data_IF_379990134406
#
_entry.id   IF_379990134406
#
_cell.length_a   1.000
_cell.length_b   1.000
_cell.length_c   1.000
_cell.angle_alpha   90.00
_cell.angle_beta   90.00
_cell.angle_gamma   90.00
#
_symmetry.space_group_name_H-M   'P 1'
#
loop_
_entity.id
_entity.type
_entity.pdbx_description
1 polymer ?
#
# COMPACT_ATOMS: atom_id res chain seq x y z
N UNK A 1 10.83 -40.12 44.50
CA UNK A 1 9.40 -39.95 43.81
C UNK A 1 9.92 -38.39 44.54
N UNK A 2 9.32 -37.41 43.87
CA UNK A 2 9.77 -35.95 43.84
C UNK A 2 8.26 -35.50 44.99
N UNK A 3 8.88 -35.12 46.28
CA UNK A 3 7.70 -34.98 47.11
C UNK A 3 6.61 -33.76 46.64
N UNK A 4 7.49 -32.60 45.82
CA UNK A 4 6.66 -31.65 45.24
C UNK A 4 6.91 -30.93 43.85
N UNK A 5 6.01 -30.89 42.62
CA UNK A 5 5.81 -30.59 41.15
C UNK A 5 6.93 -28.84 41.40
N UNK A 6 7.36 -28.53 40.58
CA UNK A 6 7.79 -27.55 39.55
C UNK A 6 7.01 -27.24 39.06
N UNK A 7 6.20 -26.17 38.82
CA UNK A 7 5.07 -25.90 37.66
C UNK A 7 5.69 -24.59 37.05
N UNK A 8 6.23 -24.67 36.32
CA UNK A 8 6.86 -23.33 35.21
C UNK A 8 6.61 -23.38 33.52
N UNK A 9 6.54 -21.87 33.02
CA UNK A 9 6.29 -21.87 31.43
C UNK A 9 7.56 -21.15 31.53
N UNK A 10 8.48 -20.87 30.13
CA UNK A 10 9.15 -19.99 29.64
C UNK A 10 8.73 -19.74 28.34
N UNK A 11 8.42 -19.00 27.54
CA UNK A 11 7.93 -19.09 26.05
C UNK A 11 9.35 -18.68 25.19
N UNK A 12 9.87 -19.77 24.86
CA UNK A 12 11.36 -19.45 23.75
C UNK A 12 11.33 -18.42 22.19
N UNK A 13 10.17 -19.14 21.74
CA UNK A 13 9.89 -18.27 20.56
C UNK A 13 9.08 -16.75 20.57
N UNK A 14 8.37 -16.58 21.70
CA UNK A 14 7.87 -15.53 21.84
C UNK A 14 6.65 -15.23 21.17
N UNK A 15 5.91 -16.80 20.68
CA UNK A 15 4.84 -16.71 19.66
C UNK A 15 3.77 -17.11 20.41
N UNK A 16 3.65 -17.89 21.87
CA UNK A 16 2.29 -18.47 22.03
C UNK A 16 1.98 -17.40 23.12
N UNK A 17 0.09 -17.13 23.23
CA UNK A 17 -0.69 -16.78 23.41
C UNK A 17 -0.68 -17.34 25.04
N UNK A 18 -1.12 -18.84 24.92
CA UNK A 18 -1.15 -19.37 25.80
C UNK A 18 -0.63 -20.69 25.91
N UNK A 19 -0.17 -21.04 27.18
CA UNK A 19 0.54 -22.22 27.27
C UNK A 19 -0.35 -23.16 28.41
N UNK A 20 -0.74 -24.55 27.49
CA UNK A 20 -1.54 -25.35 28.95
C UNK A 20 -0.02 -26.28 29.95
N UNK A 21 -0.13 -26.40 31.32
CA UNK A 21 0.50 -27.40 31.53
C UNK A 21 -0.41 -28.49 32.30
N UNK A 22 -0.46 -29.93 32.19
CA UNK A 22 0.31 -30.32 31.59
C UNK A 22 -0.12 -29.95 29.88
N UNK A 23 0.49 -30.67 28.98
CA UNK A 23 0.26 -30.34 27.44
C UNK A 23 -0.81 -31.69 27.57
N UNK A 24 -0.53 -32.86 27.74
CA UNK A 24 -2.03 -34.05 27.62
C UNK A 24 -2.86 -34.16 28.83
N UNK A 25 -3.33 -34.29 28.39
CA UNK A 25 -5.09 -34.71 29.27
C UNK A 25 -4.92 -34.20 30.66
N UNK A 26 -5.42 -33.92 31.71
CA UNK A 26 -5.50 -33.28 32.99
C UNK A 26 -4.31 -34.06 33.89
N UNK A 27 -3.64 -33.38 34.17
CA UNK A 27 -2.49 -33.69 35.94
C UNK A 27 -2.90 -34.05 36.73
N UNK A 28 -2.44 -34.56 37.63
CA UNK A 28 -2.66 -34.98 39.63
C UNK A 28 -1.71 -33.96 39.39
N UNK A 29 -1.38 -32.99 39.82
CA UNK A 29 -0.43 -31.93 40.79
C UNK A 29 -0.65 -32.43 42.24
N UNK A 30 0.49 -32.53 42.69
CA UNK A 30 0.69 -32.71 44.32
C UNK A 30 0.23 -31.49 44.87
N UNK A 31 -0.30 -31.72 46.14
CA UNK A 31 -0.50 -30.54 46.88
C UNK A 31 1.17 -30.26 47.60
N UNK A 32 0.95 -28.59 47.86
CA UNK A 32 2.22 -28.10 48.15
C UNK A 32 3.21 -27.97 46.98
N UNK A 33 2.73 -27.86 45.57
CA UNK A 33 3.92 -27.69 44.55
C UNK A 33 3.58 -26.17 43.99
N UNK A 34 4.92 -25.76 43.42
CA UNK A 34 5.53 -24.45 43.26
C UNK A 34 4.88 -24.31 42.34
N UNK A 35 4.09 -22.79 42.13
CA UNK A 35 4.12 -22.62 40.83
C UNK A 35 4.72 -21.20 40.59
N UNK A 36 5.45 -20.99 39.83
CA UNK A 36 6.59 -19.95 38.92
C UNK A 36 5.36 -19.15 38.19
N UNK A 37 5.05 -18.08 38.29
CA UNK A 37 4.74 -16.60 37.37
C UNK A 37 5.55 -16.31 36.95
N UNK A 38 6.01 -15.36 35.95
CA UNK A 38 6.87 -14.60 35.03
C UNK A 38 6.23 -13.44 35.25
N UNK A 39 7.11 -12.00 35.41
CA UNK A 39 6.53 -10.65 35.40
C UNK A 39 5.57 -10.84 33.79
N UNK A 40 5.60 -11.05 32.94
CA UNK A 40 4.73 -10.98 31.64
C UNK A 40 4.07 -11.87 31.42
N UNK A 41 3.31 -12.77 32.08
CA UNK A 41 2.28 -13.79 32.27
C UNK A 41 1.58 -14.01 33.64
N UNK A 42 0.26 -14.19 32.97
CA UNK A 42 -0.85 -14.65 34.30
C UNK A 42 -0.72 -16.31 34.17
N UNK A 43 -0.98 -16.96 35.54
CA UNK A 43 -1.06 -18.23 35.95
C UNK A 43 -2.83 -18.58 36.20
N UNK A 44 -3.68 -19.47 35.03
CA UNK A 44 -5.07 -19.37 35.33
C UNK A 44 -4.86 -20.91 36.08
N UNK A 45 -5.48 -20.89 36.92
CA UNK A 45 -5.61 -22.46 37.78
C UNK A 45 -7.37 -23.00 37.51
N UNK A 46 -7.60 -24.29 36.23
CA UNK A 46 -8.27 -24.87 36.48
C UNK A 46 -8.54 -25.85 37.75
N UNK A 47 -9.71 -26.42 38.02
CA UNK A 47 -9.53 -27.89 38.58
C UNK A 47 -11.24 -28.95 38.21
N UNK A 48 -10.97 -29.92 38.25
CA UNK A 48 -12.23 -30.16 37.76
C UNK A 48 -12.63 -29.77 36.64
N UNK A 49 -12.41 -29.16 35.30
CA UNK A 49 -12.91 -28.68 34.49
C UNK A 49 -13.22 -27.10 34.88
N UNK A 50 -13.37 -26.79 36.01
CA UNK A 50 -13.89 -24.76 36.32
C UNK A 50 -12.09 -24.22 36.36
N UNK A 51 -12.24 -23.00 36.06
CA UNK A 51 -11.50 -21.82 36.64
C UNK A 51 -11.36 -21.63 37.73
N UNK A 52 -10.98 -21.75 38.84
CA UNK A 52 -10.40 -20.96 40.13
C UNK A 52 -9.66 -19.69 39.87
N UNK A 53 -8.93 -19.67 39.95
CA UNK A 53 -8.09 -18.37 40.75
C UNK A 53 -7.13 -17.90 39.50
N UNK A 54 -6.67 -16.84 39.38
CA UNK A 54 -5.62 -16.42 38.62
C UNK A 54 -4.62 -15.59 39.25
N UNK A 55 -3.33 -16.15 39.04
CA UNK A 55 -2.22 -15.90 39.78
C UNK A 55 -1.08 -14.71 38.89
N UNK A 56 -0.75 -13.78 39.62
CA UNK A 56 0.12 -13.28 39.14
C UNK A 56 1.55 -13.53 39.16
N UNK A 57 2.55 -12.50 38.93
CA UNK A 57 4.03 -12.45 39.29
C UNK A 57 4.35 -13.10 40.14
N UNK A 58 5.33 -14.17 40.56
CA UNK A 58 6.06 -14.37 41.82
C UNK A 58 5.67 -16.02 42.00
N UNK A 59 6.11 -16.61 43.05
CA UNK A 59 6.29 -17.52 43.54
C UNK A 59 4.76 -17.92 44.01
N UNK A 60 4.18 -18.84 44.07
CA UNK A 60 2.73 -19.31 44.60
C UNK A 60 3.17 -20.86 44.66
N UNK A 61 2.29 -21.05 46.37
CA UNK A 61 2.32 -22.69 46.92
C UNK A 61 0.89 -22.98 46.37
N UNK A 62 0.93 -24.24 45.58
CA UNK A 62 -0.48 -24.25 45.81
C UNK A 62 -1.21 -25.39 46.65
N UNK A 63 -1.35 -24.72 47.70
CA UNK A 63 -2.11 -25.31 48.65
C UNK A 63 -3.41 -25.34 48.54
N UNK A 64 -3.98 -26.23 49.31
CA UNK A 64 -5.74 -26.39 49.04
C UNK A 64 -6.28 -25.16 50.13
N UNK A 65 -5.30 -24.48 50.96
CA UNK A 65 -5.67 -23.48 51.30
C UNK A 65 -5.84 -22.01 51.09
N UNK A 66 -4.83 -21.83 50.07
CA UNK A 66 -4.34 -20.33 49.33
C UNK A 66 -5.57 -20.05 48.08
N UNK A 67 -6.81 -20.39 47.74
CA UNK A 67 -7.60 -20.28 46.76
C UNK A 67 -9.08 -19.74 47.60
N UNK A 68 -9.45 -18.24 47.95
CA UNK A 68 -9.99 -18.02 48.63
C UNK A 68 -11.75 -18.23 49.04
N UNK A 69 -11.82 -18.90 47.12
CA UNK A 69 -12.96 -19.75 47.04
C UNK A 69 -13.30 -21.41 47.74
N UNK A 70 -12.22 -21.56 48.12
CA UNK A 70 -12.44 -23.05 47.94
C UNK A 70 -12.91 -23.53 49.93
N UNK A 71 -13.43 -22.84 50.59
CA UNK A 71 -13.58 -22.78 52.04
C UNK A 71 -14.42 -23.84 52.17
N UNK A 72 -16.05 -23.97 51.09
CA UNK A 72 -16.97 -24.49 51.01
C UNK A 72 -17.26 -26.27 50.78
N UNK A 73 -16.59 -26.37 49.88
CA UNK A 73 -16.68 -27.84 48.95
C UNK A 73 -15.87 -28.71 49.92
N UNK A 74 -14.94 -28.58 50.67
CA UNK A 74 -13.96 -29.35 51.04
C UNK A 74 -13.75 -29.88 52.91
N UNK A 75 -15.20 -29.54 53.69
CA UNK A 75 -15.11 -29.83 55.14
C UNK A 75 -15.52 -31.20 55.22
N UNK A 76 -15.97 -31.97 54.30
CA UNK A 76 -16.34 -33.43 55.17
C UNK A 76 -15.48 -34.13 54.36
N UNK A 77 -15.10 -35.10 56.04
CA UNK A 77 -14.11 -35.72 56.70
C UNK A 77 -13.90 -36.83 55.75
N UNK A 78 -14.66 -37.47 54.84
CA UNK A 78 -14.29 -38.31 54.18
C UNK A 78 -13.37 -38.79 52.62
N UNK A 79 -12.75 -38.07 52.19
CA UNK A 79 -12.16 -37.78 51.10
C UNK A 79 -10.61 -37.47 51.57
N UNK A 80 -9.56 -39.06 51.88
CA UNK A 80 -8.29 -38.69 52.01
C UNK A 80 -7.52 -38.84 50.61
N UNK A 81 -6.15 -38.31 50.35
CA UNK A 81 -5.68 -37.77 49.26
C UNK A 81 -6.19 -38.72 47.98
N UNK A 82 -7.22 -37.58 47.83
CA UNK A 82 -7.69 -38.01 46.32
C UNK A 82 -7.02 -36.93 44.82
N UNK A 83 -6.54 -37.53 44.05
CA UNK A 83 -6.06 -37.12 42.97
C UNK A 83 -6.77 -36.31 42.22
N UNK A 84 -6.67 -34.98 42.30
CA UNK A 84 -7.76 -33.72 41.69
C UNK A 84 -6.66 -33.14 40.40
N UNK A 85 -7.76 -33.53 39.28
CA UNK A 85 -7.30 -33.40 38.14
C UNK A 85 -7.56 -31.85 37.97
N UNK A 86 -5.60 -31.05 37.89
CA UNK A 86 -5.62 -30.03 37.65
C UNK A 86 -4.69 -29.35 36.31
N UNK A 87 -4.89 -28.18 35.85
CA UNK A 87 -4.29 -27.97 34.92
C UNK A 87 -4.22 -26.68 35.10
N UNK A 88 -3.24 -25.71 34.44
CA UNK A 88 -2.85 -24.45 34.68
C UNK A 88 -2.19 -24.05 33.12
N UNK A 89 -3.13 -22.47 33.22
CA UNK A 89 -2.84 -22.15 31.95
C UNK A 89 -1.58 -20.97 32.12
N UNK A 90 -0.98 -20.59 31.31
CA UNK A 90 0.08 -19.87 31.36
C UNK A 90 -0.41 -18.52 29.91
N UNK A 91 -1.03 -17.59 30.84
CA UNK A 91 -1.22 -16.37 29.36
C UNK A 91 -0.46 -15.48 29.84
N UNK A 92 0.11 -14.85 28.07
CA UNK A 92 0.78 -13.69 28.00
C UNK A 92 0.02 -12.86 28.62
N UNK A 93 1.09 -11.75 29.26
CA UNK A 93 0.80 -10.22 29.49
C UNK A 93 1.62 -9.37 28.41
N UNK A 94 1.89 -9.71 27.21
CA UNK A 94 2.62 -8.80 26.52
C UNK A 94 1.74 -7.98 25.34
N UNK A 95 1.97 -7.23 24.88
CA UNK A 95 1.49 -6.61 23.69
C UNK A 95 2.15 -7.31 22.16
N UNK A 96 0.91 -7.85 21.74
CA UNK A 96 0.88 -8.74 20.16
C UNK A 96 0.54 -7.79 19.36
N UNK A 97 1.79 -7.31 18.96
CA UNK A 97 2.25 -5.97 17.88
C UNK A 97 2.23 -6.45 16.37
N UNK A 98 2.25 -5.49 15.49
CA UNK A 98 2.68 -6.21 13.94
C UNK A 98 1.13 -6.99 13.28
N UNK A 99 0.11 -7.08 14.21
CA UNK A 99 -1.20 -8.20 13.29
C UNK A 99 -1.54 -7.47 12.49
N UNK A 100 -1.40 -8.10 10.93
CA UNK A 100 -2.46 -7.12 9.65
C UNK A 100 -3.68 -7.53 10.28
N UNK A 101 -4.26 -6.61 9.38
CA UNK A 101 -5.84 -6.61 9.42
C UNK A 101 -6.14 -6.10 7.78
N UNK A 102 -7.35 -6.75 7.12
CA UNK A 102 -7.63 -6.12 5.57
C UNK A 102 -8.40 -6.50 5.36
N UNK A 103 -9.63 -6.11 4.30
CA UNK A 103 -10.44 -6.30 3.95
C UNK A 103 -10.53 -7.21 2.74
N UNK A 104 -11.31 -8.85 3.24
CA UNK A 104 -10.79 -9.76 2.30
C UNK A 104 -11.78 -9.39 1.15
N UNK A 105 -13.05 -8.93 1.62
CA UNK A 105 -13.93 -8.36 0.14
C UNK A 105 -14.05 -7.03 0.42
N UNK A 106 -14.01 -5.93 -0.72
CA UNK A 106 -14.06 -4.63 -1.15
C UNK A 106 -15.42 -4.56 -0.57
N UNK A 107 -15.44 -3.22 0.39
CA UNK A 107 -16.52 -2.63 1.29
C UNK A 107 -17.16 -2.14 0.27
N UNK A 108 -18.38 -1.66 -0.41
CA UNK A 108 -19.53 -1.30 -0.79
C UNK A 108 -19.60 0.23 0.15
N UNK A 109 -19.19 1.46 -0.89
CA UNK A 109 -19.06 2.63 -0.11
C UNK A 109 -19.93 3.22 -0.85
N UNK A 110 -20.94 4.35 -0.46
CA UNK A 110 -21.87 5.06 -1.44
C UNK A 110 -21.34 6.67 -0.93
N UNK A 111 -20.17 6.96 -2.29
CA UNK A 111 -19.80 8.21 -2.55
C UNK A 111 -20.41 9.32 -2.52
N UNK A 112 -20.26 10.42 -2.85
CA UNK A 112 -20.89 11.95 -3.27
C UNK A 112 -20.79 12.25 -4.81
N UNK A 113 -19.21 12.16 -5.05
CA UNK A 113 -18.91 12.13 -6.09
C UNK A 113 -18.72 10.92 -7.17
N UNK A 114 -18.38 9.99 -6.67
CA UNK A 114 -18.53 8.39 -7.16
C UNK A 114 -19.45 7.48 -7.69
N UNK A 115 -20.04 8.13 -6.82
CA UNK A 115 -21.14 7.13 -6.42
C UNK A 115 -21.52 5.81 -5.32
N UNK A 116 -21.21 4.30 -6.23
CA UNK A 116 -20.95 3.23 -5.64
C UNK A 116 -19.77 2.86 -5.82
N UNK A 117 -19.36 3.18 -4.95
CA UNK A 117 -17.33 2.49 -5.11
C UNK A 117 -17.28 1.38 -4.04
N UNK A 118 -15.39 0.42 -4.85
CA UNK A 118 -15.51 -0.60 -3.71
C UNK A 118 -14.24 -0.19 -3.08
N UNK A 119 -14.36 -0.06 -2.02
CA UNK A 119 -13.29 0.17 -1.05
C UNK A 119 -12.58 -1.16 -0.75
N UNK A 120 -11.18 -1.16 -0.95
CA UNK A 120 -10.21 -2.28 -0.23
C UNK A 120 -9.25 -1.30 1.03
N UNK A 121 -9.42 -1.93 2.32
CA UNK A 121 -8.45 -1.41 3.64
C UNK A 121 -7.66 -2.56 4.08
N UNK A 122 -6.42 -1.80 4.38
CA UNK A 122 -5.68 -2.77 5.23
C UNK A 122 -4.80 -1.31 6.45
N UNK A 123 -4.21 -2.51 7.06
CA UNK A 123 -3.30 -2.01 8.24
C UNK A 123 -3.13 -2.86 8.93
N UNK A 124 -2.52 -2.44 10.61
CA UNK A 124 -1.48 -2.80 11.60
C UNK A 124 -2.89 -3.02 12.58
N UNK A 125 -2.41 -4.11 13.91
CA UNK A 125 -3.50 -3.47 14.91
C UNK A 125 -2.14 -4.20 15.81
N UNK A 126 -2.20 -3.71 16.88
CA UNK A 126 -1.56 -4.54 18.21
C UNK A 126 -3.27 -4.68 19.13
N UNK A 127 -2.87 -5.63 20.16
CA UNK A 127 -4.07 -6.03 21.38
C UNK A 127 -3.47 -6.98 22.41
N UNK A 128 -3.80 -6.84 23.41
CA UNK A 128 -3.13 -7.60 24.72
C UNK A 128 -4.01 -8.10 25.45
N UNK A 129 -3.94 -9.27 26.24
CA UNK A 129 -4.93 -10.06 26.84
C UNK A 129 -5.05 -9.25 28.08
N UNK A 130 -5.88 -9.07 28.50
CA UNK A 130 -6.64 -8.26 29.75
C UNK A 130 -7.40 -9.33 31.02
N UNK A 131 -8.08 -9.42 30.77
CA UNK A 131 -8.75 -11.09 31.20
C UNK A 131 -8.61 -12.65 30.90
N UNK A 132 -7.05 -13.12 31.61
CA UNK A 132 -6.67 -14.27 31.13
C UNK A 132 -8.00 -15.52 31.25
N UNK A 133 -8.96 -15.30 32.52
CA UNK A 133 -9.67 -16.13 33.01
C UNK A 133 -10.94 -16.37 31.93
N UNK A 134 -11.15 -14.85 31.50
CA UNK A 134 -12.55 -14.71 30.41
C UNK A 134 -11.59 -14.98 29.02
N UNK A 135 -10.20 -15.03 28.79
CA UNK A 135 -10.04 -14.99 27.99
C UNK A 135 -9.67 -16.69 27.07
N UNK A 136 -9.23 -17.93 28.16
CA UNK A 136 -8.76 -19.01 28.23
C UNK A 136 -10.33 -19.77 28.03
N UNK A 137 -11.52 -19.50 29.22
CA UNK A 137 -12.33 -20.19 29.03
C UNK A 137 -13.36 -19.46 27.56
N UNK A 138 -13.04 -18.49 27.44
CA UNK A 138 -13.97 -18.15 25.85
C UNK A 138 -12.81 -18.62 23.89
N UNK A 139 -12.08 -18.12 24.06
CA UNK A 139 -11.58 -18.35 23.23
C UNK A 139 -10.46 -19.87 23.18
N UNK A 140 -9.60 -20.06 24.17
CA UNK A 140 -8.62 -21.43 23.96
C UNK A 140 -8.96 -22.34 23.88
N UNK A 141 -10.31 -22.35 25.20
CA UNK A 141 -10.45 -23.86 25.52
C UNK A 141 -10.15 -24.65 25.64
N UNK A 142 -10.05 -26.30 25.66
CA UNK A 142 -8.86 -27.07 26.09
C UNK A 142 -8.16 -27.28 25.14
N UNK A 143 -7.79 -26.76 24.76
CA UNK A 143 -6.38 -26.84 23.81
C UNK A 143 -4.96 -26.34 24.34
N UNK A 144 -3.75 -26.84 24.12
CA UNK A 144 -2.82 -26.94 24.79
C UNK A 144 -1.45 -26.00 24.43
N UNK A 145 -1.95 -25.71 22.94
CA UNK A 145 -0.88 -24.33 22.95
C UNK A 145 -1.53 -23.51 22.05
N UNK A 146 -2.22 -22.34 22.47
CA UNK A 146 -2.68 -21.07 21.23
C UNK A 146 -2.18 -19.99 20.98
N UNK A 147 -1.73 -20.03 19.74
CA UNK A 147 -1.03 -18.67 19.33
C UNK A 147 -1.85 -17.58 18.40
N UNK A 148 -1.25 -16.22 17.79
CA UNK A 148 -2.14 -15.23 17.29
C UNK A 148 -2.61 -15.61 15.82
N UNK A 149 -1.65 -17.02 15.26
CA UNK A 149 -2.58 -17.10 14.10
C UNK A 149 -4.03 -17.68 14.01
N UNK A 150 -4.38 -18.31 15.17
CA UNK A 150 -5.49 -18.98 15.65
C UNK A 150 -6.68 -17.95 15.62
N UNK A 151 -6.67 -16.58 15.94
CA UNK A 151 -7.60 -15.90 16.09
C UNK A 151 -7.66 -14.26 15.50
N UNK A 152 -6.74 -14.59 14.42
CA UNK A 152 -6.05 -13.17 13.74
C UNK A 152 -7.82 -13.17 12.40
N UNK A 153 -8.25 -14.13 12.21
CA UNK A 153 -8.98 -13.90 11.37
C UNK A 153 -10.40 -13.72 11.46
N UNK A 154 -11.07 -14.12 13.27
CA UNK A 154 -11.64 -13.84 14.75
C UNK A 154 -11.85 -12.22 13.68
N UNK A 155 -10.69 -11.85 14.76
CA UNK A 155 -10.56 -10.67 15.09
C UNK A 155 -10.58 -9.54 13.87
N UNK A 156 -9.90 -9.76 12.91
CA UNK A 156 -9.88 -9.24 11.49
C UNK A 156 -11.08 -8.89 11.40
N UNK A 157 -12.73 -10.20 11.18
CA UNK A 157 -13.69 -9.82 11.06
C UNK A 157 -14.63 -8.75 11.89
N UNK A 158 -14.32 -9.08 13.08
CA UNK A 158 -15.27 -7.69 14.16
C UNK A 158 -14.50 -6.51 13.36
N UNK A 159 -13.23 -6.29 13.27
CA UNK A 159 -12.48 -4.70 13.05
C UNK A 159 -13.25 -4.53 12.13
N UNK A 160 -13.21 -5.31 10.55
CA UNK A 160 -13.61 -4.72 9.14
C UNK A 160 -15.56 -4.64 9.53
N UNK A 161 -15.87 -5.67 10.11
CA UNK A 161 -17.75 -5.27 10.14
C UNK A 161 -17.52 -3.55 10.72
N UNK A 162 -17.10 -3.30 12.30
CA UNK A 162 -17.09 -2.23 12.42
C UNK A 162 -16.39 -0.87 11.63
N UNK A 163 -15.34 -1.52 11.24
CA UNK A 163 -14.89 -0.09 10.04
C UNK A 163 -15.76 0.33 8.85
N UNK A 164 -16.29 -0.92 8.33
CA UNK A 164 -17.29 -0.39 7.50
C UNK A 164 -18.30 0.54 7.93
N UNK A 165 -19.38 0.22 9.19
CA UNK A 165 -19.79 1.16 9.65
C UNK A 165 -19.42 2.49 10.08
N UNK A 166 -18.64 2.67 10.19
CA UNK A 166 -17.59 4.05 11.15
C UNK A 166 -17.48 4.61 9.46
N UNK A 167 -17.24 4.12 8.38
CA UNK A 167 -16.89 4.95 7.08
C UNK A 167 -18.11 5.11 6.48
N UNK A 168 -18.83 4.52 6.70
CA UNK A 168 -20.50 4.45 5.71
C UNK A 168 -21.12 5.89 7.06
N UNK A 169 -20.60 6.05 8.01
CA UNK A 169 -21.03 6.93 9.11
C UNK A 169 -20.59 8.56 9.16
N UNK A 170 -19.35 8.65 8.70
CA UNK A 170 -18.25 9.39 8.88
C UNK A 170 -17.48 10.24 7.91
N UNK A 171 -17.67 9.34 5.88
CA UNK A 171 -17.03 9.61 5.13
C UNK A 171 -17.94 10.38 4.09
N UNK A 172 -17.84 10.91 3.32
CA UNK A 172 -18.57 11.38 1.87
C UNK A 172 -18.01 10.94 1.36
N UNK A 173 -16.17 11.86 0.81
CA UNK A 173 -16.08 11.14 -0.09
C UNK A 173 -14.49 10.22 -0.16
N UNK A 174 -14.36 9.95 -0.62
CA UNK A 174 -13.04 8.63 -0.73
C UNK A 174 -11.55 9.76 -1.27
N UNK A 175 -12.08 11.39 -1.33
CA UNK A 175 -10.65 12.10 -1.63
C UNK A 175 -10.59 12.99 0.13
N UNK A 176 -11.40 12.75 0.69
CA UNK A 176 -10.70 13.11 1.45
C UNK A 176 -10.38 12.23 3.10
N UNK A 177 -10.17 10.87 2.35
CA UNK A 177 -9.90 10.16 3.27
C UNK A 177 -8.51 10.28 4.27
N UNK A 178 -7.47 10.77 3.45
CA UNK A 178 -6.09 10.69 4.09
C UNK A 178 -6.52 11.89 5.21
N UNK A 179 -7.31 12.74 5.54
CA UNK A 179 -7.34 13.53 6.83
C UNK A 179 -8.40 12.90 7.83
N UNK A 180 -8.75 12.05 7.59
CA UNK A 180 -9.49 11.30 8.52
C UNK A 180 -9.11 9.98 9.44
N UNK A 181 -7.51 9.30 8.69
CA UNK A 181 -6.99 8.14 9.43
C UNK A 181 -6.71 8.21 10.74
N UNK A 182 -6.40 9.26 11.32
CA UNK A 182 -6.28 9.13 12.85
C UNK A 182 -7.50 8.99 13.55
N UNK A 183 -8.58 9.98 13.02
CA UNK A 183 -10.10 10.05 13.25
C UNK A 183 -10.46 8.35 13.72
N UNK A 184 -10.37 7.80 12.02
CA UNK A 184 -11.17 6.09 11.60
C UNK A 184 -10.17 5.54 12.85
N UNK A 185 -8.88 5.81 13.09
CA UNK A 185 -8.01 5.44 13.81
C UNK A 185 -8.94 4.66 15.66
N UNK A 186 -8.96 6.12 16.10
CA UNK A 186 -9.53 6.57 17.09
C UNK A 186 -10.95 6.05 17.92
N UNK A 187 -11.55 6.79 16.64
CA UNK A 187 -12.85 6.43 16.89
C UNK A 187 -13.82 4.51 16.48
N UNK A 188 -12.36 3.65 15.54
CA UNK A 188 -12.69 2.35 15.31
C UNK A 188 -12.68 1.75 16.84
N UNK A 189 -11.15 1.89 17.44
CA UNK A 189 -10.64 1.41 18.90
C UNK A 189 -11.88 1.70 19.85
N UNK A 190 -12.68 3.21 20.27
CA UNK A 190 -13.53 3.16 21.06
C UNK A 190 -14.85 2.20 20.57
N UNK A 191 -15.09 1.98 19.48
CA UNK A 191 -16.29 1.17 19.00
C UNK A 191 -16.42 -0.21 19.04
N UNK A 192 -15.03 -0.89 19.12
CA UNK A 192 -14.51 -2.33 18.92
C UNK A 192 -14.40 -2.82 20.96
N UNK A 193 -13.99 -1.51 21.81
CA UNK A 193 -13.58 -1.95 23.16
C UNK A 193 -14.36 -2.46 23.58
N UNK A 194 -15.88 -2.68 23.59
CA UNK A 194 -16.58 -3.82 24.27
C UNK A 194 -16.60 -4.97 23.55
N UNK A 195 -16.62 -4.99 22.11
CA UNK A 195 -16.63 -6.27 21.12
C UNK A 195 -15.10 -7.15 21.66
N UNK A 196 -14.11 -6.65 22.22
CA UNK A 196 -13.07 -7.11 22.41
C UNK A 196 -12.86 -7.57 23.80
N UNK A 197 -13.41 -6.80 25.19
CA UNK A 197 -13.28 -7.01 26.12
C UNK A 197 -14.18 -8.06 26.67
N UNK A 198 -15.47 -8.26 25.96
CA UNK A 198 -16.49 -9.79 26.15
C UNK A 198 -15.45 -10.74 25.79
N UNK A 199 -14.17 -11.02 25.40
CA UNK A 199 -13.13 -11.90 25.18
C UNK A 199 -12.07 -11.46 25.85
N UNK A 200 -11.88 -10.94 26.89
CA UNK A 200 -10.69 -10.55 27.32
C UNK A 200 -9.08 -9.77 27.01
N UNK A 201 -9.88 -9.34 25.65
CA UNK A 201 -8.93 -8.60 24.98
C UNK A 201 -9.41 -7.62 25.10
N UNK A 202 -8.39 -6.63 25.15
CA UNK A 202 -8.31 -5.37 24.91
C UNK A 202 -7.70 -4.65 23.59
N UNK A 203 -7.62 -3.70 22.77
CA UNK A 203 -7.12 -3.09 21.71
C UNK A 203 -6.20 -2.01 22.07
N UNK A 204 -4.78 -1.81 21.65
CA UNK A 204 -3.67 -1.32 22.45
C UNK A 204 -4.01 -0.29 21.17
N UNK A 205 -3.01 -0.57 19.98
CA UNK A 205 -3.09 0.83 19.06
C UNK A 205 -4.11 -0.25 17.93
N UNK A 206 -4.17 0.63 16.64
CA UNK A 206 -5.00 0.52 15.22
C UNK A 206 -4.32 1.06 14.48
N UNK A 207 -3.87 1.14 13.42
CA UNK A 207 -3.76 2.05 11.99
C UNK A 207 -3.93 1.57 10.81
N UNK A 208 -4.60 2.33 9.75
CA UNK A 208 -4.90 2.51 8.71
C UNK A 208 -3.68 2.81 7.86
N UNK A 209 -3.47 1.80 7.24
CA UNK A 209 -2.33 1.63 6.28
C UNK A 209 -2.93 2.79 4.89
N UNK A 210 -3.81 1.73 4.33
CA UNK A 210 -4.30 2.30 3.24
C UNK A 210 -5.45 2.32 2.71
N UNK A 211 -6.62 2.91 2.13
CA UNK A 211 -8.01 2.67 1.47
C UNK A 211 -7.82 2.87 0.21
N UNK A 212 -7.80 2.20 -0.65
CA UNK A 212 -7.61 1.62 -1.71
C UNK A 212 -8.83 2.25 -2.55
N UNK A 213 -9.44 2.69 -3.67
CA UNK A 213 -10.75 2.48 -4.32
C UNK A 213 -9.74 1.68 -5.62
N UNK A 214 -11.38 1.27 -5.98
CA UNK A 214 -11.31 0.15 -7.38
C UNK A 214 -9.76 1.26 -8.38
N UNK A 215 -9.46 0.09 -9.43
CA UNK A 215 -8.77 0.69 -10.86
C UNK A 215 -9.54 2.04 -11.66
N UNK A 216 -10.63 1.84 -11.53
CA UNK A 216 -11.50 2.25 -12.98
C UNK A 216 -11.74 3.90 -11.98
N UNK A 217 -12.00 3.73 -10.34
CA UNK A 217 -11.87 5.12 -9.85
C UNK A 217 -10.89 5.76 -9.75
N UNK A 218 -9.65 5.02 -9.12
CA UNK A 218 -8.12 5.58 -9.92
C UNK A 218 -7.86 6.16 -10.53
N UNK A 219 -8.11 6.03 -11.69
CA UNK A 219 -7.79 6.28 -13.44
C UNK A 219 -8.80 7.58 -13.36
N UNK A 220 -9.70 7.50 -12.85
CA UNK A 220 -10.68 9.15 -12.40
C UNK A 220 -10.61 10.40 -12.04
N UNK A 221 -9.81 9.95 -10.99
CA UNK A 221 -9.29 10.53 -9.83
C UNK A 221 -7.80 11.14 -10.63
N UNK A 222 -6.92 10.58 -10.86
CA UNK A 222 -5.95 10.73 -11.79
C UNK A 222 -6.10 11.42 -12.79
N UNK A 223 -7.04 11.43 -13.86
CA UNK A 223 -8.11 12.11 -14.73
C UNK A 223 -8.16 13.61 -14.37
N UNK A 224 -8.81 13.50 -13.51
CA UNK A 224 -9.48 14.93 -12.86
C UNK A 224 -8.63 15.51 -11.96
N UNK A 225 -7.27 15.39 -11.43
CA UNK A 225 -6.29 15.63 -10.80
C UNK A 225 -5.36 16.22 -11.71
N UNK A 226 -4.99 15.64 -12.56
CA UNK A 226 -4.35 16.04 -13.82
C UNK A 226 -5.05 17.57 -14.57
N UNK A 227 -6.03 16.94 -15.09
CA UNK A 227 -6.92 18.43 -15.37
C UNK A 227 -7.25 19.43 -14.40
N UNK A 228 -6.90 19.43 -13.34
CA UNK A 228 -7.22 20.49 -12.08
C UNK A 228 -5.96 21.12 -12.29
N UNK A 229 -4.38 20.15 -12.13
CA UNK A 229 -3.01 20.26 -11.81
C UNK A 229 -2.68 21.73 -12.92
N UNK A 230 -3.44 21.38 -14.66
CA UNK A 230 -3.04 21.96 -15.71
C UNK A 230 -3.40 23.22 -15.84
N UNK A 231 -4.95 23.46 -15.00
CA UNK A 231 -5.52 24.64 -14.89
C UNK A 231 -6.88 25.16 -15.72
N UNK A 232 -7.44 23.56 -16.02
CA UNK A 232 -8.85 23.68 -16.93
C UNK A 232 -8.68 22.82 -18.32
N UNK A 233 -9.59 22.50 -18.71
CA UNK A 233 -9.90 21.49 -19.76
C UNK A 233 -9.00 22.04 -21.29
N UNK A 234 -8.74 23.29 -21.65
CA UNK A 234 -8.49 23.61 -22.88
C UNK A 234 -7.18 23.02 -22.77
N UNK A 235 -6.40 23.36 -21.67
CA UNK A 235 -4.78 23.07 -21.39
C UNK A 235 -4.40 21.79 -21.20
N UNK A 236 -5.81 20.60 -20.37
CA UNK A 236 -5.66 19.47 -20.62
C UNK A 236 -5.63 18.69 -21.77
N UNK A 237 -6.24 19.69 -22.60
CA UNK A 237 -6.27 18.63 -24.22
C UNK A 237 -4.96 19.17 -24.82
N UNK A 238 -4.67 20.09 -24.65
CA UNK A 238 -3.55 20.88 -25.39
C UNK A 238 -2.10 19.65 -24.78
N UNK A 239 -2.00 18.92 -23.65
CA UNK A 239 -1.30 18.37 -22.84
C UNK A 239 -1.22 17.13 -23.37
N UNK A 240 -2.65 16.41 -23.64
CA UNK A 240 -2.80 15.10 -23.53
C UNK A 240 -3.06 14.63 -25.49
N UNK A 241 -3.02 15.67 -25.95
CA UNK A 241 -2.41 15.89 -27.43
C UNK A 241 -1.02 15.81 -27.65
N UNK A 242 0.02 16.93 -26.80
CA UNK A 242 1.31 16.31 -27.25
C UNK A 242 1.78 15.07 -26.58
N UNK A 243 0.88 14.47 -25.28
CA UNK A 243 1.32 13.57 -25.19
C UNK A 243 1.08 12.41 -26.06
N UNK A 244 0.09 12.40 -26.93
CA UNK A 244 -0.51 11.24 -27.71
C UNK A 244 0.35 11.67 -29.50
N UNK A 245 1.10 12.61 -29.30
CA UNK A 245 2.11 12.96 -30.65
C UNK A 245 3.54 12.38 -29.82
N UNK A 246 3.72 12.41 -28.78
CA UNK A 246 4.81 11.98 -28.09
C UNK A 246 5.34 11.17 -28.47
N UNK A 247 4.01 9.73 -27.67
CA UNK A 247 4.17 8.27 -27.73
C UNK A 247 3.82 8.15 -29.32
N UNK A 248 2.98 8.95 -30.19
CA UNK A 248 3.30 8.10 -32.03
C UNK A 248 5.00 8.56 -32.07
N UNK A 249 5.66 9.76 -31.79
CA UNK A 249 7.03 10.01 -32.06
C UNK A 249 7.76 8.87 -31.07
N UNK A 250 7.66 8.63 -30.16
CA UNK A 250 8.40 7.12 -29.54
C UNK A 250 7.76 6.01 -29.74
N UNK A 251 6.68 5.39 -30.52
CA UNK A 251 6.51 4.24 -31.30
C UNK A 251 7.44 4.60 -32.60
N UNK A 252 7.29 5.38 -33.03
CA UNK A 252 7.38 5.64 -34.48
C UNK A 252 9.39 5.40 -34.80
N UNK A 253 10.28 5.50 -33.66
CA UNK A 253 11.69 5.33 -33.42
C UNK A 253 11.71 3.71 -33.53
N UNK A 254 10.89 3.07 -33.63
CA UNK A 254 11.57 1.39 -34.48
C UNK A 254 11.09 1.04 -35.30
N UNK A 255 11.31 0.94 -36.39
CA UNK A 255 10.56 0.45 -37.65
C UNK A 255 10.37 -0.82 -37.80
N UNK A 256 9.30 -1.01 -39.16
CA UNK A 256 8.44 -2.87 -39.06
C UNK A 256 6.91 -2.55 -39.52
N UNK A 257 6.17 -2.33 -39.80
CA UNK A 257 5.33 -2.73 -40.09
C UNK A 257 5.01 -4.05 -40.45
N UNK A 258 4.95 -5.07 -39.53
CA UNK A 258 4.90 -6.73 -40.06
C UNK A 258 4.36 -7.30 -39.05
N UNK A 259 3.23 -7.09 -38.38
CA UNK A 259 2.70 -8.85 -38.23
C UNK A 259 2.42 -8.74 -36.49
N UNK A 260 1.16 -7.97 -35.96
CA UNK A 260 0.62 -8.92 -34.32
C UNK A 260 0.24 -7.69 -33.61
N UNK A 261 -0.86 -7.56 -33.30
CA UNK A 261 -1.42 -6.85 -31.50
C UNK A 261 -0.84 -5.73 -31.25
N UNK A 262 -0.51 -4.50 -32.05
CA UNK A 262 -0.79 -3.29 -31.41
C UNK A 262 -2.41 -2.62 -31.62
N UNK A 263 -2.84 -1.89 -30.40
CA UNK A 263 -3.34 -0.90 -29.94
C UNK A 263 -3.97 0.36 -30.98
N UNK A 264 -2.79 0.54 -31.81
CA UNK A 264 -2.98 1.23 -33.37
C UNK A 264 -4.20 0.34 -34.40
N UNK A 265 -4.34 -0.40 -34.64
CA UNK A 265 -5.43 -1.15 -35.07
C UNK A 265 -6.89 -0.86 -34.47
N UNK A 266 -7.12 -0.86 -33.30
CA UNK A 266 -8.42 -0.38 -32.88
C UNK A 266 -8.81 1.08 -32.83
N UNK A 267 -7.69 1.63 -32.80
CA UNK A 267 -7.87 3.21 -32.73
C UNK A 267 -8.18 3.68 -34.38
N UNK A 268 -7.69 3.08 -35.46
CA UNK A 268 -7.85 3.42 -36.82
C UNK A 268 -8.94 2.02 -37.12
N UNK A 269 -9.56 1.19 -36.56
CA UNK A 269 -11.16 0.92 -37.16
C UNK A 269 -11.59 1.17 -36.00
N UNK A 270 -11.68 2.19 -34.83
CA UNK A 270 -12.54 3.11 -34.30
C UNK A 270 -13.37 3.73 -35.03
N UNK A 271 -12.44 4.39 -36.25
CA UNK A 271 -13.05 5.41 -36.79
C UNK A 271 -13.93 4.67 -38.35
N UNK A 272 -13.79 3.54 -38.12
CA UNK A 272 -15.03 2.70 -39.11
C UNK A 272 -15.90 1.97 -38.75
N UNK A 273 -16.77 1.80 -37.63
CA UNK A 273 -17.38 0.62 -37.17
C UNK A 273 -18.43 1.44 -36.16
N UNK A 274 -19.37 1.54 -37.23
CA UNK A 274 -20.64 1.33 -35.89
C UNK A 274 -21.53 2.62 -35.28
N UNK A 275 -21.75 3.36 -36.33
CA UNK A 275 -23.02 3.84 -35.75
C UNK A 275 -23.57 5.12 -35.02
N UNK A 276 -22.53 5.83 -34.76
CA UNK A 276 -23.24 6.74 -33.65
C UNK A 276 -22.57 8.22 -33.45
N UNK A 277 -21.63 8.29 -34.56
CA UNK A 277 -20.90 9.48 -34.99
C UNK A 277 -20.95 10.95 -35.84
N UNK A 278 -22.32 10.75 -35.93
CA UNK A 278 -22.53 11.03 -37.51
C UNK A 278 -22.02 12.76 -38.09
N UNK A 279 -21.33 13.72 -36.97
CA UNK A 279 -21.36 15.07 -36.54
C UNK A 279 -19.56 14.92 -36.99
N UNK A 280 -19.16 14.29 -36.82
CA UNK A 280 -17.04 14.92 -36.67
C UNK A 280 -16.68 14.76 -37.98
N UNK A 281 -16.49 13.06 -38.25
CA UNK A 281 -15.68 12.48 -39.44
C UNK A 281 -16.06 13.24 -40.91
N UNK A 282 -17.00 14.10 -41.01
CA UNK A 282 -17.64 14.86 -42.25
C UNK A 282 -16.70 16.25 -43.17
N UNK A 283 -16.15 16.68 -41.69
CA UNK A 283 -15.51 17.95 -41.44
C UNK A 283 -13.86 18.26 -42.19
N UNK A 284 -13.39 16.72 -42.24
CA UNK A 284 -11.51 16.86 -42.35
C UNK A 284 -11.73 16.59 -43.65
N UNK A 285 -12.61 16.24 -44.88
CA UNK A 285 -11.79 16.13 -45.86
C UNK A 285 -12.12 17.17 -46.67
N UNK A 286 -13.12 18.05 -46.37
CA UNK A 286 -13.38 19.54 -46.87
C UNK A 286 -12.41 20.61 -46.62
N UNK A 287 -11.58 20.38 -45.26
CA UNK A 287 -10.41 21.45 -44.97
C UNK A 287 -8.91 20.76 -45.93
N UNK A 288 -9.07 19.33 -45.49
CA UNK A 288 -7.60 19.30 -46.49
C UNK A 288 -7.50 19.18 -47.71
N UNK A 289 -8.62 19.51 -48.46
CA UNK A 289 -8.15 19.46 -50.05
C UNK A 289 -8.29 21.33 -50.61
N UNK A 290 -8.69 22.18 -49.22
CA UNK A 290 -8.35 23.63 -49.15
C UNK A 290 -7.60 23.93 -49.70
N UNK A 291 -6.38 23.05 -48.71
CA UNK A 291 -5.00 22.98 -47.66
C UNK A 291 -4.09 22.91 -49.21
N UNK A 292 -3.93 22.20 -49.56
CA UNK A 292 -3.29 21.14 -51.33
C UNK A 292 -3.66 22.59 -52.49
N UNK A 293 -5.01 23.28 -52.43
CA UNK A 293 -4.79 24.14 -53.40
C UNK A 293 -3.94 25.96 -53.43
N UNK A 294 -3.46 25.92 -52.29
CA UNK A 294 -2.36 26.56 -51.67
C UNK A 294 -0.69 26.30 -51.64
N UNK A 295 -0.15 26.64 -52.59
CA UNK A 295 1.22 25.67 -52.37
C UNK A 295 2.77 26.65 -51.83
N UNK A 296 2.04 26.78 -50.18
CA UNK A 296 2.68 27.48 -49.26
C UNK A 296 3.59 26.36 -48.53
N UNK A 297 4.76 26.07 -49.62
CA UNK A 297 5.63 25.09 -48.31
C UNK A 297 6.58 25.83 -46.99
N UNK A 298 5.92 25.48 -45.83
CA UNK A 298 6.19 25.49 -45.02
C UNK A 298 7.85 26.14 -44.98
N UNK A 299 7.98 27.70 -44.59
CA UNK A 299 9.52 28.35 -44.64
C UNK A 299 9.77 27.69 -43.05
N UNK A 300 11.43 27.71 -42.80
CA UNK A 300 11.78 27.66 -41.76
C UNK A 300 12.94 29.06 -42.10
N UNK A 301 13.35 29.39 -40.59
CA UNK A 301 14.43 30.84 -40.81
C UNK A 301 15.66 30.36 -40.49
N UNK A 302 16.90 30.88 -41.08
CA UNK A 302 17.91 30.54 -40.82
C UNK A 302 18.58 31.10 -39.74
N UNK A 303 18.88 30.07 -38.86
CA UNK A 303 19.57 30.72 -37.19
C UNK A 303 20.95 31.33 -37.66
N UNK A 304 21.77 30.85 -39.39
CA UNK A 304 23.11 32.02 -39.11
C UNK A 304 22.54 33.28 -39.81
N UNK A 305 22.05 33.42 -40.94
CA UNK A 305 21.75 34.78 -41.21
C UNK A 305 20.65 34.92 -41.29
N UNK A 306 19.42 34.53 -40.69
CA UNK A 306 17.80 34.95 -40.52
C UNK A 306 17.09 35.19 -41.59
N UNK A 307 17.79 34.55 -42.92
CA UNK A 307 16.54 34.62 -44.10
C UNK A 307 16.02 33.38 -43.98
N UNK A 308 14.65 33.42 -44.33
CA UNK A 308 13.59 32.13 -44.62
C UNK A 308 13.75 31.32 -45.87
N UNK A 309 14.42 30.23 -45.35
CA UNK A 309 14.52 29.29 -46.19
C UNK A 309 13.39 28.10 -46.29
N UNK A 310 12.85 27.19 -47.45
CA UNK A 310 12.49 26.05 -47.12
C UNK A 310 12.29 25.14 -46.42
N UNK A 311 11.13 24.46 -45.76
CA UNK A 311 11.57 23.47 -44.67
C UNK A 311 12.23 22.42 -45.26
N UNK A 312 12.96 21.71 -44.86
CA UNK A 312 13.97 20.40 -45.37
C UNK A 312 15.48 20.66 -45.97
N UNK A 313 15.58 21.80 -46.00
CA UNK A 313 16.91 22.26 -46.92
C UNK A 313 17.83 21.81 -45.92
N UNK A 314 19.42 20.92 -46.63
CA UNK A 314 20.34 20.62 -45.65
C UNK A 314 21.33 21.79 -45.24
N UNK A 315 20.92 22.98 -46.73
CA UNK A 315 22.48 23.93 -46.40
C UNK A 315 20.88 24.94 -46.33
N UNK A 316 21.65 26.32 -46.44
CA UNK A 316 20.85 27.44 -46.39
C UNK A 316 21.47 27.94 -47.92
N UNK A 317 20.71 28.48 -48.59
CA UNK A 317 21.04 28.88 -50.10
C UNK A 317 21.24 30.31 -50.31
N UNK A 318 21.48 31.10 -48.93
CA UNK A 318 21.41 32.29 -48.99
C UNK A 318 22.81 32.62 -48.37
N UNK A 319 23.32 31.60 -47.45
CA UNK A 319 24.44 31.99 -46.61
C UNK A 319 25.39 30.81 -46.53
N UNK A 320 25.17 29.50 -47.05
CA UNK A 320 26.00 28.38 -47.33
C UNK A 320 26.01 27.41 -46.07
N UNK A 321 25.15 28.03 -44.81
CA UNK A 321 25.65 27.12 -43.37
C UNK A 321 24.80 26.09 -43.55
N UNK A 322 25.15 25.33 -43.02
CA UNK A 322 25.04 23.73 -42.77
C UNK A 322 23.95 23.40 -42.09
N UNK A 323 22.52 22.68 -42.27
CA UNK A 323 21.75 23.32 -41.01
C UNK A 323 21.56 21.92 -40.44
N UNK A 324 21.52 20.70 -41.53
CA UNK A 324 21.69 19.12 -40.99
C UNK A 324 23.18 18.71 -40.43
N UNK A 325 23.95 19.93 -39.81
CA UNK A 325 25.13 19.95 -38.59
C UNK A 325 24.43 19.60 -37.62
N UNK A 326 24.90 18.65 -36.85
CA UNK A 326 24.56 17.81 -35.46
C UNK A 326 25.96 17.78 -34.52
N UNK A 327 25.96 18.50 -33.63
CA UNK A 327 27.50 18.19 -32.59
C UNK A 327 26.57 17.48 -31.55
N UNK A 328 27.83 16.51 -30.72
CA UNK A 328 27.37 15.73 -29.75
C UNK A 328 28.16 16.65 -28.32
N UNK A 329 26.77 16.06 -27.82
CA UNK A 329 27.29 16.72 -26.08
C UNK A 329 28.34 15.63 -25.71
N UNK A 330 29.70 16.62 -25.20
CA UNK A 330 30.69 15.38 -25.03
C UNK A 330 30.66 15.64 -23.60
N UNK A 331 29.65 15.63 -22.35
CA UNK A 331 29.39 15.51 -20.84
C UNK A 331 28.05 14.26 -21.93
N UNK A 332 27.24 14.20 -21.82
CA UNK A 332 26.04 12.80 -22.02
C UNK A 332 25.52 12.27 -23.63
N UNK A 333 26.81 12.78 -24.30
CA UNK A 333 26.90 12.19 -25.56
C UNK A 333 25.16 12.14 -26.29
N UNK A 334 24.26 13.33 -26.26
CA UNK A 334 23.18 13.88 -26.72
C UNK A 334 23.57 14.08 -28.18
N UNK A 335 23.44 13.98 -29.15
CA UNK A 335 23.07 14.35 -30.52
C UNK A 335 22.16 15.56 -30.57
N UNK A 336 22.94 16.92 -30.48
CA UNK A 336 21.84 18.50 -30.80
C UNK A 336 22.11 19.00 -32.07
N UNK A 337 21.51 19.44 -32.52
CA UNK A 337 21.86 20.99 -33.50
C UNK A 337 22.95 21.77 -33.35
N UNK A 338 23.67 21.81 -34.02
CA UNK A 338 25.13 22.68 -34.39
C UNK A 338 25.24 24.31 -33.33
N UNK A 339 23.86 24.52 -33.48
CA UNK A 339 23.58 26.09 -32.83
C UNK A 339 23.01 26.08 -31.50
N UNK A 340 23.16 24.87 -30.96
CA UNK A 340 22.49 24.70 -29.40
C UNK A 340 23.60 25.33 -28.49
N UNK A 341 23.29 26.36 -28.21
CA UNK A 341 24.07 27.51 -27.00
C UNK A 341 24.22 26.16 -25.61
N UNK A 342 23.25 25.27 -25.55
CA UNK A 342 23.42 24.61 -24.08
C UNK A 342 22.75 23.29 -24.59
N UNK A 343 23.07 22.41 -23.78
CA UNK A 343 22.46 20.93 -23.85
C UNK A 343 21.24 20.83 -23.49
N UNK A 344 20.15 20.48 -24.03
CA UNK A 344 18.83 20.42 -22.95
C UNK A 344 18.96 19.25 -22.19
N UNK A 345 19.54 18.02 -22.37
CA UNK A 345 19.51 16.80 -21.50
C UNK A 345 19.76 17.03 -20.05
N UNK A 346 21.55 17.86 -20.31
CA UNK A 346 22.10 18.05 -18.95
C UNK A 346 22.60 19.16 -18.59
N UNK A 347 22.27 20.48 -19.50
CA UNK A 347 22.60 21.74 -19.21
C UNK A 347 23.79 21.97 -19.67
N UNK A 348 24.46 21.27 -19.85
CA UNK A 348 26.10 21.35 -20.24
C UNK A 348 26.25 22.63 -21.64
N UNK A 349 26.92 23.92 -21.09
CA UNK A 349 27.45 24.54 -22.46
C UNK A 349 27.85 24.33 -23.54
N UNK A 350 27.36 24.32 -24.69
CA UNK A 350 28.32 23.57 -25.19
C UNK A 350 28.74 25.09 -25.90
N UNK A 351 30.11 25.15 -26.78
CA UNK A 351 31.23 26.25 -27.00
C UNK A 351 30.34 26.89 -27.74
N UNK A 352 30.21 28.09 -28.17
CA UNK A 352 30.19 29.20 -29.44
C UNK A 352 31.36 29.15 -30.09
N UNK A 353 31.69 28.47 -31.18
CA UNK A 353 32.57 28.79 -32.58
C UNK A 353 32.57 29.72 -32.85
N UNK A 354 33.66 30.72 -33.27
CA UNK A 354 33.42 31.81 -33.38
C UNK A 354 32.93 32.41 -34.95
N UNK A 355 32.48 33.05 -35.28
CA UNK A 355 32.43 33.52 -36.77
C UNK A 355 33.60 33.96 -37.47
N UNK A 356 34.15 33.12 -38.38
CA UNK A 356 34.77 33.43 -39.47
C UNK A 356 36.00 34.70 -39.20
N UNK A 357 37.21 34.55 -39.77
CA UNK A 357 38.08 35.33 -39.85
C UNK A 357 38.90 34.35 -41.44
N UNK A 358 38.45 35.32 -42.62
CA UNK A 358 39.56 34.84 -43.15
C UNK A 358 40.07 36.27 -44.15
N UNK A 359 41.52 36.23 -44.41
CA UNK A 359 42.77 36.81 -45.44
C UNK A 359 43.73 37.09 -44.44
N UNK A 360 44.41 36.53 -45.36
CA UNK A 360 45.21 36.14 -46.60
C UNK A 360 46.27 35.62 -46.96
N UNK A 361 46.77 35.32 -48.44
CA UNK A 361 47.93 34.87 -48.65
C UNK A 361 49.24 36.10 -48.91
N UNK A 362 50.83 35.33 -48.34
CA UNK A 362 51.63 35.79 -48.90
C UNK A 362 52.69 35.49 -47.83
N UNK A 363 54.31 35.34 -48.04
CA UNK A 363 54.97 34.69 -48.92
C UNK A 363 56.43 34.23 -48.65
N UNK A 364 57.04 33.46 -49.28
CA UNK A 364 58.12 33.06 -49.21
C UNK A 364 59.37 33.00 -47.82
N UNK A 365 60.30 32.08 -48.78
CA UNK A 365 62.06 32.07 -48.08
C UNK A 365 62.07 31.17 -46.72
N UNK A 366 63.17 29.96 -46.34
CA UNK A 366 64.47 29.48 -46.99
C UNK A 366 65.13 29.78 -45.38
N UNK A 367 65.00 28.99 -45.02
CA UNK A 367 66.27 28.02 -44.20
C UNK A 367 66.47 27.10 -43.70
#
# INVERSE_FOLDING_TARGET
>A
MALMDLIEFIDEQGAEMVHRVPEQGSGEFKVGSQLIVRENQWAVFFRDGKAYDVFGPGRHTLATQNIPLLTAALTTPLFGDTPFRCEVYFVSQRVFTELKWGTAEPILFRDSEFKMIRLRSNGIYSFQITDPKLFVVKIVGTRNIFTNYQIEDFLRGIIIGRLADILGETLDSVLDLPRYFDELGAGLKARIKDDFAQYGLAMVDFVVNAITPPEDVQKRIDERSGMEAIGGMDRYFQYKAAQAIGDLARGGAGGGAEGGDSTIGTAAAAGLGLGTGAGLGMMIPGMLQQAMASGAQPKVRCPNCHNDIPFGSKFCPECGANLAATVTCPECGATLPASSKFCPNCGHRMGAAPAGEAAGAADKEEK
#
